data_IF_597022553829
#
_entry.id   IF_597022553829
#
_cell.length_a   1.000
_cell.length_b   1.000
_cell.length_c   1.000
_cell.angle_alpha   90.00
_cell.angle_beta   90.00
_cell.angle_gamma   90.00
#
_symmetry.space_group_name_H-M   'P 1'
#
loop_
_entity.id
_entity.type
_entity.pdbx_description
1 polymer ?
#
# COMPACT_ATOMS: atom_id res chain seq x y z
N UNK A 1 -19.77 3.46 -21.52
CA UNK A 1 -18.70 3.14 -20.67
C UNK A 1 -17.76 3.46 -20.82
N UNK A 2 -17.17 4.80 -20.28
CA UNK A 2 -16.14 5.66 -20.51
C UNK A 2 -15.18 5.34 -19.70
N UNK A 3 -13.65 4.17 -20.44
CA UNK A 3 -12.27 3.66 -19.70
C UNK A 3 -12.23 4.99 -19.86
N UNK A 4 -11.73 5.87 -18.27
CA UNK A 4 -10.62 6.76 -17.54
C UNK A 4 -9.41 6.39 -17.97
N UNK A 5 -8.66 7.14 -18.94
CA UNK A 5 -7.67 6.90 -19.79
C UNK A 5 -6.84 7.22 -18.79
N UNK A 6 -6.36 5.86 -17.73
CA UNK A 6 -5.27 5.96 -16.58
C UNK A 6 -4.31 7.10 -17.14
N UNK A 7 -4.09 8.02 -16.15
CA UNK A 7 -2.60 9.14 -16.36
C UNK A 7 -1.51 8.62 -16.09
N UNK A 8 -0.34 8.77 -16.87
CA UNK A 8 0.97 8.22 -16.67
C UNK A 8 1.14 8.04 -15.30
N UNK A 9 1.38 6.62 -14.94
CA UNK A 9 1.77 6.84 -13.79
C UNK A 9 3.60 6.93 -13.92
N UNK A 10 4.35 8.41 -13.09
CA UNK A 10 5.58 8.89 -12.85
C UNK A 10 6.10 7.74 -12.31
N UNK A 11 7.05 6.68 -12.46
CA UNK A 11 7.82 5.70 -11.75
C UNK A 11 8.49 6.50 -10.73
N UNK A 12 9.07 6.87 -9.87
CA UNK A 12 9.99 7.21 -8.41
C UNK A 12 10.32 6.73 -8.02
N UNK A 13 11.84 6.55 -7.63
CA UNK A 13 12.40 6.07 -6.21
C UNK A 13 11.61 6.46 -5.08
N UNK A 14 12.01 5.45 -4.17
CA UNK A 14 10.89 6.31 -2.99
C UNK A 14 11.95 7.37 -2.23
N UNK A 15 13.14 7.16 -2.40
CA UNK A 15 13.96 8.41 -1.78
C UNK A 15 13.56 9.89 -2.61
N UNK A 16 13.10 9.46 -3.65
CA UNK A 16 12.56 10.67 -4.72
C UNK A 16 11.46 11.16 -4.06
N UNK A 17 10.66 10.28 -3.40
CA UNK A 17 8.94 10.84 -2.91
C UNK A 17 8.99 11.17 -1.44
N UNK A 18 9.73 10.19 -0.48
CA UNK A 18 10.04 10.66 0.93
C UNK A 18 9.46 11.22 1.66
N UNK A 19 10.13 12.68 0.53
CA UNK A 19 10.02 13.86 1.38
C UNK A 19 8.54 14.67 1.50
N UNK A 20 8.06 13.89 0.42
CA UNK A 20 6.10 14.16 0.16
C UNK A 20 5.32 13.86 1.00
N UNK A 21 5.92 12.23 1.46
CA UNK A 21 4.63 11.94 1.93
C UNK A 21 4.53 12.20 3.26
N UNK A 22 3.27 12.79 3.70
CA UNK A 22 3.07 13.25 4.88
C UNK A 22 1.20 12.08 5.42
N UNK A 23 1.47 12.43 6.92
CA UNK A 23 0.60 12.21 7.74
C UNK A 23 -1.00 12.06 7.59
N UNK A 24 -1.52 10.79 7.32
CA UNK A 24 -3.00 10.98 6.74
C UNK A 24 -2.87 10.12 4.80
N UNK A 25 -1.96 10.26 4.88
CA UNK A 25 -1.72 9.61 2.76
C UNK A 25 -2.13 8.11 3.00
N UNK A 26 -3.03 8.20 1.92
CA UNK A 26 -3.54 6.70 1.46
C UNK A 26 -2.47 6.44 0.34
N UNK A 27 -2.04 5.00 0.93
CA UNK A 27 -1.13 4.25 -0.19
C UNK A 27 -1.71 2.65 -0.46
N UNK A 28 -2.17 2.74 -2.26
CA UNK A 28 -3.21 1.98 -2.41
C UNK A 28 -1.98 0.95 -3.23
N UNK A 29 -2.57 -0.48 -2.84
CA UNK A 29 -1.67 -1.95 -3.40
C UNK A 29 -2.07 -2.67 -4.47
N UNK A 30 -1.44 -2.89 -5.48
CA UNK A 30 -2.06 -3.65 -6.38
C UNK A 30 -1.17 -5.27 -6.36
N UNK A 31 -1.65 -6.29 -5.39
CA UNK A 31 -1.10 -7.57 -4.72
C UNK A 31 -1.03 -8.34 -6.21
N UNK A 32 -0.16 -9.57 -5.81
CA UNK A 32 -0.48 -10.42 -7.35
C UNK A 32 -0.74 -12.05 -6.18
N UNK A 33 -1.38 -12.01 -5.11
CA UNK A 33 -1.72 -12.95 -4.84
C UNK A 33 -3.31 -13.20 -5.12
N UNK A 34 -4.02 -14.42 -4.62
CA UNK A 34 -5.52 -15.55 -5.01
C UNK A 34 -6.62 -14.10 -3.91
N UNK A 35 -6.90 -13.38 -3.08
CA UNK A 35 -7.15 -12.40 -2.35
C UNK A 35 -6.73 -11.32 -3.03
N UNK A 36 -6.04 -10.75 -3.46
CA UNK A 36 -5.44 -9.59 -4.47
C UNK A 36 -6.24 -9.77 -5.71
N UNK A 37 -6.72 -10.67 -5.86
CA UNK A 37 -7.31 -10.73 -7.79
C UNK A 37 -8.75 -10.60 -7.40
N UNK A 38 -9.24 -11.91 -6.30
CA UNK A 38 -10.68 -11.78 -5.68
C UNK A 38 -10.92 -10.51 -5.65
N UNK A 39 -10.26 -9.38 -4.70
CA UNK A 39 -10.74 -8.23 -4.49
C UNK A 39 -10.64 -7.57 -5.74
N UNK A 40 -9.63 -7.14 -6.23
CA UNK A 40 -9.71 -6.54 -7.62
C UNK A 40 -10.44 -6.68 -8.87
N UNK A 41 -10.95 -8.10 -9.01
CA UNK A 41 -12.01 -8.40 -9.86
C UNK A 41 -13.67 -7.80 -9.20
N UNK A 42 -14.19 -8.52 -7.65
CA UNK A 42 -15.16 -7.93 -7.24
C UNK A 42 -15.32 -6.55 -7.25
N UNK A 43 -14.31 -5.75 -7.21
CA UNK A 43 -14.44 -4.30 -6.77
C UNK A 43 -14.38 -3.66 -8.00
N UNK A 44 -13.86 -4.30 -9.21
CA UNK A 44 -13.50 -3.91 -10.28
C UNK A 44 -12.43 -2.46 -10.45
N UNK A 45 -11.74 -2.58 -9.60
CA UNK A 45 -10.48 -1.91 -9.61
C UNK A 45 -9.32 -2.45 -9.44
N UNK A 46 -8.19 -1.69 -9.73
CA UNK A 46 -6.50 -2.28 -10.11
C UNK A 46 -6.07 -2.28 -8.52
N UNK A 47 -7.08 -1.94 -7.83
CA UNK A 47 -6.30 -1.50 -6.17
C UNK A 47 -6.77 -2.68 -5.05
N UNK A 48 -5.59 -3.63 -4.95
CA UNK A 48 -6.49 -4.26 -3.73
C UNK A 48 -6.42 -4.28 -1.83
N UNK A 49 -5.63 -3.39 -1.98
CA UNK A 49 -5.20 -3.22 -0.38
C UNK A 49 -4.66 -1.87 -0.39
N UNK A 50 -4.81 -1.35 0.83
CA UNK A 50 -4.66 0.27 1.42
C UNK A 50 -4.36 0.34 2.50
N UNK A 51 -3.12 0.83 2.71
CA UNK A 51 -2.81 1.45 4.10
C UNK A 51 -2.97 3.26 4.68
N UNK A 52 -2.32 3.39 5.40
CA UNK A 52 -2.60 4.91 5.92
C UNK A 52 -1.50 4.59 6.19
N UNK A 53 -1.05 6.59 6.22
CA UNK A 53 0.77 6.57 6.54
C UNK A 53 0.51 7.48 7.70
N UNK A 54 1.53 7.11 8.35
CA UNK A 54 1.92 7.72 9.69
C UNK A 54 3.26 8.20 9.80
N UNK A 55 3.98 9.04 9.90
CA UNK A 55 4.89 10.15 10.16
C UNK A 55 5.29 10.26 10.72
N UNK A 56 6.57 9.36 12.19
CA UNK A 56 6.70 9.37 13.20
C UNK A 56 7.90 9.58 13.61
N UNK A 57 8.07 10.28 14.80
CA UNK A 57 9.70 10.21 15.25
C UNK A 57 9.63 9.35 16.55
N UNK A 58 9.95 8.12 16.04
CA UNK A 58 10.40 7.45 17.29
C UNK A 58 11.79 7.22 17.62
N UNK A 59 11.84 8.06 18.87
CA UNK A 59 12.83 8.47 20.17
C UNK A 59 13.96 7.03 19.96
N UNK A 60 15.15 7.77 19.90
CA UNK A 60 16.22 6.35 19.86
C UNK A 60 16.69 6.31 18.49
N UNK A 61 17.17 5.12 18.12
CA UNK A 61 18.20 4.54 16.86
C UNK A 61 17.39 4.75 15.46
N UNK A 62 15.89 5.17 15.98
CA UNK A 62 15.04 5.26 14.76
C UNK A 62 14.65 6.38 14.14
N UNK A 63 15.13 7.41 14.50
CA UNK A 63 14.67 8.54 14.59
C UNK A 63 13.10 8.90 13.39
N UNK A 64 13.38 9.85 12.57
CA UNK A 64 11.92 10.51 11.95
C UNK A 64 11.85 8.64 10.92
N UNK A 65 10.72 8.38 11.54
CA UNK A 65 10.60 7.15 10.05
C UNK A 65 8.80 7.11 10.06
N UNK A 66 8.76 6.80 8.26
CA UNK A 66 7.42 6.47 7.80
C UNK A 66 7.19 4.81 8.09
N UNK A 67 5.90 5.04 8.42
CA UNK A 67 5.10 3.75 8.86
C UNK A 67 3.93 4.03 7.91
N UNK A 68 3.63 2.42 7.75
CA UNK A 68 2.23 1.92 6.96
C UNK A 68 1.32 1.55 8.32
N UNK A 69 0.19 1.69 8.72
CA UNK A 69 -1.01 1.33 9.23
C UNK A 69 -2.07 0.59 8.34
N UNK A 70 -1.93 -0.42 8.42
CA UNK A 70 -3.15 -1.26 7.30
C UNK A 70 -3.53 -2.69 7.87
N UNK A 71 -4.69 -3.27 7.78
CA UNK A 71 -5.53 -3.97 8.57
C UNK A 71 -5.15 -5.42 7.10
N UNK A 72 -3.75 -6.12 7.69
CA UNK A 72 -4.01 -7.10 7.16
C UNK A 72 -4.54 -8.79 6.81
N UNK A 73 -5.26 -9.20 6.58
CA UNK A 73 -5.79 -10.70 6.67
C UNK A 73 -4.55 -11.67 6.49
N UNK A 74 -3.62 -11.73 7.85
CA UNK A 74 -2.54 -13.01 7.63
C UNK A 74 -3.20 -14.37 8.25
N UNK A 75 -3.50 -14.94 7.08
CA UNK A 75 -4.05 -16.69 6.88
C UNK A 75 -2.30 -17.27 6.79
N UNK A 76 -1.66 -17.04 7.96
CA UNK A 76 -0.59 -18.47 8.18
C UNK A 76 -0.95 -19.57 7.84
N UNK A 77 -0.87 -19.93 7.30
CA UNK A 77 -0.87 -21.38 6.52
C UNK A 77 0.37 -21.88 7.18
N UNK A 78 0.42 -22.60 8.34
CA UNK A 78 1.18 -23.57 8.59
C UNK A 78 0.94 -24.41 8.09
N UNK A 79 2.00 -24.87 7.16
CA UNK A 79 2.29 -25.81 6.61
C UNK A 79 3.06 -26.88 7.89
N UNK A 80 2.17 -27.38 8.63
CA UNK A 80 2.84 -28.43 9.73
C UNK A 80 2.79 -29.42 9.15
N UNK A 81 3.77 -30.06 8.02
CA UNK A 81 3.98 -31.25 7.24
C UNK A 81 5.42 -32.19 7.42
#
# INVERSE_FOLDING_TARGET
MQLLSRPVSSFSTYENCRDRIQNGDIIAFSGNDIFSDLIRRVTNSCYSHVGIVLDVNMNGAFGQSILIVESTTEVSQRRDA
#
